data_IF_095335313169
#
_entry.id   IF_095335313169
#
_cell.length_a   1.000
_cell.length_b   1.000
_cell.length_c   1.000
_cell.angle_alpha   90.00
_cell.angle_beta   90.00
_cell.angle_gamma   90.00
#
_symmetry.space_group_name_H-M   'P 1'
#
loop_
_entity.id
_entity.type
_entity.pdbx_description
1 polymer ?
#
# COMPACT_ATOMS: atom_id res chain seq x y z
N UNK A 1 -1.28 -26.42 -26.58
CA UNK A 1 -0.24 -26.58 -27.20
C UNK A 1 -0.93 -27.33 -28.91
N UNK A 2 -1.52 -28.38 -28.88
CA UNK A 2 -2.10 -28.91 -30.30
C UNK A 2 -2.93 -28.35 -30.55
N UNK A 3 -3.80 -27.09 -29.44
CA UNK A 3 -4.81 -25.83 -30.60
C UNK A 3 -4.07 -25.04 -31.20
N UNK A 4 -3.09 -25.14 -30.47
CA UNK A 4 -2.23 -23.48 -31.40
C UNK A 4 -1.09 -23.87 -32.41
N UNK A 5 -1.35 -25.38 -32.91
CA UNK A 5 -0.94 -25.72 -34.26
C UNK A 5 0.69 -26.50 -33.59
N UNK A 6 0.65 -26.67 -32.73
CA UNK A 6 2.25 -27.40 -32.25
C UNK A 6 2.10 -28.84 -31.40
N UNK A 7 3.25 -29.64 -32.20
CA UNK A 7 3.60 -30.85 -31.88
C UNK A 7 4.81 -30.89 -30.84
N UNK A 8 4.63 -31.59 -29.57
CA UNK A 8 6.08 -31.95 -28.74
C UNK A 8 6.56 -33.22 -28.94
N UNK A 9 7.31 -32.90 -28.86
CA UNK A 9 7.99 -34.15 -28.42
C UNK A 9 8.76 -34.34 -27.29
N UNK A 10 8.70 -35.05 -26.48
CA UNK A 10 9.73 -35.00 -25.12
C UNK A 10 11.10 -36.75 -25.35
N UNK A 11 12.13 -36.02 -25.04
CA UNK A 11 13.23 -36.89 -25.26
C UNK A 11 14.29 -36.45 -24.14
N UNK A 12 15.22 -36.32 -24.21
CA UNK A 12 16.87 -36.16 -23.46
C UNK A 12 16.47 -34.12 -23.68
N UNK A 13 15.79 -34.03 -24.56
CA UNK A 13 15.49 -32.52 -24.44
C UNK A 13 14.03 -32.14 -25.00
N UNK A 14 13.15 -31.29 -25.04
CA UNK A 14 12.04 -31.14 -25.23
C UNK A 14 11.99 -30.52 -26.43
N UNK A 15 11.59 -30.72 -27.79
CA UNK A 15 11.26 -30.32 -29.45
C UNK A 15 9.88 -29.68 -29.63
N UNK A 16 9.90 -29.00 -30.20
CA UNK A 16 8.66 -28.27 -31.10
C UNK A 16 9.02 -28.26 -32.31
N UNK A 17 7.69 -28.37 -32.54
CA UNK A 17 7.02 -28.78 -34.40
C UNK A 17 5.80 -27.76 -34.50
N UNK A 18 5.99 -26.55 -35.04
CA UNK A 18 4.91 -26.30 -36.01
C UNK A 18 4.56 -26.68 -37.05
N UNK A 19 3.11 -26.89 -37.12
CA UNK A 19 1.99 -27.37 -38.14
C UNK A 19 2.88 -27.55 -39.92
N UNK A 20 3.76 -25.98 -40.41
CA UNK A 20 3.95 -26.01 -41.55
C UNK A 20 5.58 -26.04 -41.31
N UNK A 21 6.37 -26.70 -40.44
CA UNK A 21 7.82 -27.36 -40.43
C UNK A 21 8.05 -28.45 -40.74
N UNK A 22 8.79 -29.16 -41.54
CA UNK A 22 8.97 -30.35 -41.59
C UNK A 22 9.73 -30.72 -40.33
N UNK A 23 10.57 -30.27 -39.66
CA UNK A 23 11.85 -30.87 -38.41
C UNK A 23 11.09 -30.42 -36.74
N UNK A 24 11.42 -30.99 -36.25
CA UNK A 24 11.29 -30.60 -34.62
C UNK A 24 12.42 -29.46 -34.38
N UNK A 25 12.38 -28.73 -33.67
CA UNK A 25 13.32 -27.69 -32.92
C UNK A 25 13.36 -28.31 -32.16
N UNK A 26 14.89 -28.14 -31.31
CA UNK A 26 14.88 -28.37 -29.79
C UNK A 26 14.72 -27.54 -28.94
N UNK A 27 14.18 -26.93 -28.16
CA UNK A 27 14.49 -25.89 -27.26
C UNK A 27 15.97 -25.33 -26.76
N UNK A 28 16.87 -26.37 -26.57
CA UNK A 28 18.25 -25.57 -25.97
C UNK A 28 18.46 -24.88 -27.62
N UNK A 29 18.39 -25.16 -28.47
CA UNK A 29 18.78 -24.08 -29.48
C UNK A 29 18.09 -22.87 -29.64
N UNK A 30 17.34 -22.37 -28.68
CA UNK A 30 16.32 -21.19 -28.82
C UNK A 30 17.16 -20.09 -27.60
N UNK A 31 18.01 -20.79 -26.85
CA UNK A 31 19.28 -19.75 -25.66
C UNK A 31 18.75 -21.28 -24.22
N UNK A 32 19.80 -20.49 -23.30
CA UNK A 32 19.98 -21.41 -21.99
C UNK A 32 18.67 -21.23 -21.47
N UNK A 33 18.48 -19.54 -21.76
CA UNK A 33 17.00 -19.15 -21.15
C UNK A 33 15.78 -20.20 -21.11
N UNK A 34 15.50 -20.98 -21.94
CA UNK A 34 14.71 -21.84 -22.42
C UNK A 34 14.93 -23.27 -22.14
N UNK A 35 15.76 -23.83 -21.36
CA UNK A 35 16.23 -25.38 -20.85
C UNK A 35 15.18 -25.69 -19.87
N UNK A 36 14.62 -26.64 -20.05
CA UNK A 36 13.70 -27.79 -19.08
C UNK A 36 13.41 -27.22 -17.38
N UNK A 37 15.10 -26.86 -16.96
CA UNK A 37 15.55 -27.02 -15.81
C UNK A 37 15.81 -25.60 -15.39
N UNK A 38 15.58 -24.36 -15.96
CA UNK A 38 15.50 -23.27 -16.22
C UNK A 38 13.81 -22.68 -15.59
N UNK A 39 13.21 -23.12 -16.86
CA UNK A 39 11.86 -23.70 -16.90
C UNK A 39 10.91 -23.69 -15.58
N UNK A 40 11.69 -24.60 -14.98
CA UNK A 40 11.05 -25.64 -13.99
C UNK A 40 11.33 -24.55 -12.96
N UNK A 41 12.35 -24.02 -12.70
CA UNK A 41 12.95 -23.02 -11.77
C UNK A 41 12.12 -21.66 -12.05
N UNK A 42 11.94 -21.14 -12.97
CA UNK A 42 11.00 -20.09 -12.64
C UNK A 42 9.47 -20.14 -12.53
N UNK A 43 8.84 -21.18 -13.31
CA UNK A 43 7.58 -21.59 -12.54
C UNK A 43 7.78 -21.94 -10.97
N UNK A 44 8.78 -22.49 -10.20
CA UNK A 44 8.52 -22.30 -8.92
C UNK A 44 9.25 -20.70 -8.93
N UNK A 45 9.69 -19.96 -9.09
CA UNK A 45 10.15 -18.45 -8.39
C UNK A 45 8.58 -18.26 -8.30
N UNK A 46 7.89 -17.97 -9.84
CA UNK A 46 6.77 -17.58 -10.06
C UNK A 46 5.74 -17.71 -9.17
N UNK A 47 5.66 -19.16 -8.76
CA UNK A 47 4.88 -19.27 -7.70
C UNK A 47 4.95 -18.92 -6.03
N UNK A 48 5.69 -18.10 -5.87
CA UNK A 48 6.07 -17.17 -4.53
C UNK A 48 6.04 -15.49 -4.66
N UNK A 49 5.24 -15.61 -5.89
CA UNK A 49 4.57 -14.48 -6.42
C UNK A 49 3.12 -14.29 -6.04
N UNK A 50 3.04 -13.54 -4.15
CA UNK A 50 1.97 -14.15 -3.95
C UNK A 50 1.29 -12.51 -4.27
N UNK A 51 0.16 -12.65 -5.37
CA UNK A 51 -0.36 -11.70 -5.77
C UNK A 51 -1.35 -10.72 -4.38
N UNK A 52 -1.46 -9.51 -3.88
CA UNK A 52 -1.68 -9.13 -2.52
C UNK A 52 -3.34 -9.52 -2.83
N UNK A 53 -3.33 -10.53 -2.05
CA UNK A 53 -5.35 -11.15 -1.79
C UNK A 53 -5.69 -9.83 -2.19
N UNK A 54 -6.49 -9.27 -3.18
CA UNK A 54 -7.46 -8.16 -2.99
C UNK A 54 -8.51 -8.31 -1.80
N UNK A 55 -8.31 -7.72 -0.92
CA UNK A 55 -9.33 -7.59 0.47
C UNK A 55 -10.78 -7.56 -0.16
N UNK A 56 -11.64 -8.39 0.58
CA UNK A 56 -12.94 -8.09 0.19
C UNK A 56 -13.25 -6.71 0.64
N UNK A 57 -13.55 -5.95 -0.28
CA UNK A 57 -14.08 -5.13 0.78
C UNK A 57 -15.58 -5.13 1.03
N UNK A 58 -16.11 -4.92 1.91
CA UNK A 58 -17.29 -4.52 2.61
C UNK A 58 -17.50 -3.61 1.51
N UNK A 59 -18.89 -3.57 1.88
CA UNK A 59 -19.92 -2.14 0.46
C UNK A 59 -20.36 -1.43 2.03
N UNK A 60 -20.96 0.10 1.18
CA UNK A 60 -21.84 0.97 2.11
C UNK A 60 -22.95 0.81 1.94
N UNK A 61 -23.36 0.56 3.31
CA UNK A 61 -24.96 0.94 3.51
C UNK A 61 -25.56 1.94 2.98
N UNK A 62 -26.50 1.85 1.99
CA UNK A 62 -27.34 2.77 1.38
C UNK A 62 -28.23 3.75 2.47
N UNK A 63 -28.34 4.74 2.66
CA UNK A 63 -29.17 5.26 3.54
C UNK A 63 -30.52 5.64 2.69
N UNK A 64 -31.64 4.66 3.26
CA UNK A 64 -32.63 4.82 2.50
C UNK A 64 -33.66 6.49 2.67
N UNK A 65 -33.10 7.11 4.06
CA UNK A 65 -34.34 8.22 4.35
C UNK A 65 -33.72 9.64 3.73
N UNK A 66 -32.17 9.45 3.25
CA UNK A 66 -31.68 10.72 2.42
C UNK A 66 -31.82 10.18 0.81
N UNK A 67 -31.44 8.89 0.33
CA UNK A 67 -31.66 8.95 -1.19
C UNK A 67 -32.70 9.32 -1.87
N UNK A 68 -32.81 9.98 -2.45
CA UNK A 68 -33.69 10.64 -3.85
C UNK A 68 -34.28 9.20 -4.17
N UNK A 69 -33.32 8.69 -4.91
CA UNK A 69 -33.73 7.78 -6.14
C UNK A 69 -34.58 6.84 -5.02
N UNK A 70 -34.62 6.39 -3.87
CA UNK A 70 -35.24 5.24 -3.02
C UNK A 70 -36.67 6.27 -2.99
N UNK A 71 -36.74 6.84 -2.77
CA UNK A 71 -38.19 7.42 -2.75
C UNK A 71 -38.46 8.03 -4.28
N UNK A 72 -38.26 8.19 -5.46
CA UNK A 72 -38.90 8.48 -6.33
C UNK A 72 -38.83 6.90 -7.67
N UNK A 73 -38.16 6.21 -6.81
CA UNK A 73 -38.41 4.96 -8.26
C UNK A 73 -38.26 3.52 -7.04
N UNK A 74 -38.95 3.14 -7.35
CA UNK A 74 -39.41 1.67 -6.31
C UNK A 74 -38.83 0.19 -6.73
N UNK A 75 -38.56 0.46 -7.99
CA UNK A 75 -37.27 -0.85 -7.87
C UNK A 75 -36.04 -0.47 -7.60
N UNK A 76 -35.32 1.14 -7.62
CA UNK A 76 -34.11 1.21 -6.78
C UNK A 76 -34.80 0.59 -5.17
N UNK A 77 -35.41 1.41 -4.30
CA UNK A 77 -35.69 1.26 -3.23
C UNK A 77 -35.51 -0.64 -2.89
N UNK A 78 -36.38 -1.23 -3.46
CA UNK A 78 -36.12 -2.45 -3.95
C UNK A 78 -34.65 -3.47 -3.71
N UNK A 79 -33.85 -2.74 -4.75
CA UNK A 79 -33.02 -2.94 -4.78
C UNK A 79 -31.92 -2.87 -3.88
N UNK A 80 -31.80 -1.72 -3.55
CA UNK A 80 -31.48 -0.90 -2.25
C UNK A 80 -31.31 -1.59 -0.53
N UNK A 81 -32.88 -2.14 -0.44
CA UNK A 81 -33.58 -2.77 0.53
C UNK A 81 -32.15 -4.16 0.70
N UNK A 82 -32.17 -4.89 -0.28
CA UNK A 82 -31.50 -6.16 -0.73
C UNK A 82 -30.03 -5.84 -0.70
N UNK A 83 -29.46 -5.07 -1.30
CA UNK A 83 -28.19 -5.09 -0.98
C UNK A 83 -27.62 -4.30 0.21
N UNK A 84 -28.62 -3.75 0.95
CA UNK A 84 -27.93 -3.62 2.57
C UNK A 84 -28.13 -4.55 3.36
N UNK A 85 -29.13 -5.16 2.99
CA UNK A 85 -29.38 -6.76 4.03
C UNK A 85 -28.27 -7.04 3.73
N UNK A 86 -27.66 -7.71 2.52
CA UNK A 86 -26.57 -8.35 2.31
C UNK A 86 -25.03 -7.46 2.80
N UNK A 87 -25.15 -6.33 2.53
CA UNK A 87 -23.88 -5.34 2.89
C UNK A 87 -23.94 -6.18 4.91
N UNK A 88 -25.10 -5.56 5.30
CA UNK A 88 -24.95 -6.02 7.09
C UNK A 88 -24.06 -7.48 7.14
N UNK A 89 -25.04 -8.42 6.25
CA UNK A 89 -25.09 -9.42 6.48
C UNK A 89 -23.44 -9.73 6.46
N UNK A 90 -22.63 -9.40 5.39
CA UNK A 90 -21.31 -9.26 5.21
C UNK A 90 -20.51 -8.46 6.67
N UNK A 91 -21.18 -7.46 6.55
CA UNK A 91 -20.54 -6.82 7.67
C UNK A 91 -20.66 -7.92 9.54
N UNK A 92 -21.54 -8.08 9.20
CA UNK A 92 -21.45 -9.11 10.77
C UNK A 92 -20.39 -10.39 10.56
N UNK A 93 -20.55 -11.02 9.24
CA UNK A 93 -19.57 -12.19 9.63
C UNK A 93 -18.36 -11.85 9.34
N UNK A 94 -17.58 -10.66 8.88
CA UNK A 94 -16.59 -10.27 8.83
C UNK A 94 -16.41 -10.12 10.35
N UNK A 95 -16.86 -8.82 11.01
CA UNK A 95 -16.87 -8.74 12.35
C UNK A 95 -16.36 -10.09 13.52
N UNK A 96 -17.33 -11.16 13.03
CA UNK A 96 -17.14 -12.44 13.34
C UNK A 96 -15.65 -12.86 13.38
N UNK A 97 -15.38 -13.00 12.32
CA UNK A 97 -14.30 -13.73 11.35
C UNK A 97 -12.77 -13.25 12.42
N UNK A 98 -13.10 -11.61 12.36
CA UNK A 98 -12.39 -10.87 13.47
C UNK A 98 -12.49 -10.98 14.86
N UNK A 99 -13.01 -12.08 15.39
CA UNK A 99 -12.93 -12.51 17.05
C UNK A 99 -14.45 -11.82 17.45
N UNK A 100 -14.68 -10.38 16.98
CA UNK A 100 -15.65 -9.72 17.71
C UNK A 100 -17.13 -10.44 17.37
N UNK A 101 -17.56 -10.87 18.86
CA UNK A 101 -18.98 -11.92 18.67
C UNK A 101 -20.24 -10.81 19.49
N UNK A 102 -19.84 -9.74 20.21
CA UNK A 102 -20.66 -9.27 20.97
C UNK A 102 -20.40 -7.16 20.21
N UNK A 103 -21.58 -6.82 20.57
CA UNK A 103 -21.11 -4.88 20.81
C UNK A 103 -20.67 -4.55 21.32
N UNK A 104 -20.47 -5.11 22.85
CA UNK A 104 -19.73 -4.47 23.76
C UNK A 104 -18.33 -4.74 23.93
N UNK A 105 -17.85 -6.19 23.20
CA UNK A 105 -16.55 -6.08 22.52
C UNK A 105 -16.15 -5.05 21.67
N UNK A 106 -17.06 -5.32 20.58
CA UNK A 106 -16.82 -3.83 19.68
C UNK A 106 -16.19 -2.65 19.80
N UNK A 107 -17.15 -2.36 21.05
CA UNK A 107 -17.09 -0.93 21.74
C UNK A 107 -15.93 -0.84 22.65
N UNK A 108 -15.27 -1.63 23.67
CA UNK A 108 -14.38 -1.93 24.05
C UNK A 108 -12.78 -1.52 23.13
N UNK A 109 -13.29 -2.25 21.85
CA UNK A 109 -12.14 -2.43 21.06
C UNK A 109 -12.26 -1.12 20.21
N UNK A 110 -13.13 -0.25 20.11
CA UNK A 110 -13.25 1.14 19.78
C UNK A 110 -12.51 1.90 20.52
N UNK A 111 -13.22 2.38 22.41
CA UNK A 111 -12.18 2.63 22.81
C UNK A 111 -10.66 2.60 23.15
N UNK A 112 -10.62 1.35 23.22
CA UNK A 112 -8.64 1.40 23.00
C UNK A 112 -8.03 2.33 21.89
N UNK A 113 -8.60 1.53 20.63
CA UNK A 113 -8.06 2.04 19.49
C UNK A 113 -8.27 3.92 19.63
N UNK A 114 -9.46 4.37 19.84
CA UNK A 114 -9.44 5.60 20.25
C UNK A 114 -8.10 6.17 21.05
N UNK A 115 -8.20 5.71 22.30
CA UNK A 115 -6.54 6.07 23.30
C UNK A 115 -5.57 5.83 23.00
N UNK A 116 -5.37 4.71 22.13
CA UNK A 116 -3.75 4.38 21.33
C UNK A 116 -3.77 5.60 20.35
N UNK A 117 -4.89 5.64 19.68
CA UNK A 117 -4.27 7.13 18.53
C UNK A 117 -4.73 8.51 19.25
N UNK A 118 -4.89 8.64 20.65
CA UNK A 118 -4.81 9.85 21.33
C UNK A 118 -3.27 10.00 21.95
N UNK A 119 -2.98 8.95 22.29
CA UNK A 119 -1.65 8.53 22.79
C UNK A 119 -0.79 8.90 21.95
N UNK A 120 -0.90 8.10 20.83
CA UNK A 120 0.23 8.68 19.67
C UNK A 120 0.31 9.93 19.08
N UNK A 121 -0.75 10.56 18.92
CA UNK A 121 -0.68 12.29 18.61
C UNK A 121 -0.38 12.97 19.50
N UNK A 122 -0.68 12.51 20.74
CA UNK A 122 0.30 13.53 21.83
C UNK A 122 1.37 13.50 21.86
N UNK A 123 2.35 11.99 21.78
CA UNK A 123 3.53 11.92 21.37
C UNK A 123 4.19 12.81 20.06
N UNK A 124 3.15 12.57 18.97
CA UNK A 124 3.47 13.58 18.19
C UNK A 124 3.81 14.94 18.10
N UNK A 125 2.70 15.33 19.02
CA UNK A 125 2.50 16.89 19.01
C UNK A 125 4.60 17.51 19.97
N UNK A 126 4.82 16.32 20.73
CA UNK A 126 5.92 16.25 21.54
C UNK A 126 6.99 16.75 20.62
N UNK A 127 7.04 15.61 19.45
CA UNK A 127 8.05 15.49 18.66
C UNK A 127 8.41 16.65 18.19
N UNK A 128 7.17 17.42 17.41
CA UNK A 128 6.43 18.86 16.66
C UNK A 128 7.47 19.62 17.17
N UNK A 129 7.11 19.93 18.41
CA UNK A 129 7.55 20.94 19.31
C UNK A 129 9.53 20.68 19.40
N UNK A 130 9.53 19.76 19.96
CA UNK A 130 11.06 19.25 19.70
C UNK A 130 11.55 19.99 18.18
N UNK A 131 10.94 19.28 17.45
CA UNK A 131 11.42 20.22 16.14
C UNK A 131 11.42 21.36 16.21
N UNK A 132 10.39 21.75 16.57
CA UNK A 132 10.39 23.69 16.59
C UNK A 132 11.45 23.95 17.21
N UNK A 133 11.85 23.52 18.57
CA UNK A 133 12.87 24.24 19.27
C UNK A 133 14.52 23.88 18.49
N UNK A 134 14.40 22.93 17.72
CA UNK A 134 15.95 22.44 17.28
C UNK A 134 15.85 23.29 15.95
N UNK A 135 15.05 23.46 15.24
CA UNK A 135 14.89 24.67 14.04
C UNK A 135 15.25 25.87 14.90
N UNK A 136 14.45 26.51 15.13
CA UNK A 136 15.07 27.78 16.26
C UNK A 136 16.87 27.71 16.43
N UNK A 137 17.26 27.05 17.12
CA UNK A 137 18.62 27.01 17.56
C UNK A 137 19.43 26.86 16.19
N UNK A 138 19.27 26.08 15.26
CA UNK A 138 20.18 26.56 14.20
C UNK A 138 19.67 27.27 13.18
N UNK A 139 19.05 28.39 13.16
CA UNK A 139 18.64 29.35 12.62
C UNK A 139 19.66 30.64 13.46
N UNK A 140 19.35 30.38 14.68
CA UNK A 140 20.43 31.10 15.79
C UNK A 140 22.05 30.99 15.51
N UNK A 141 22.32 29.84 15.45
CA UNK A 141 23.93 28.88 15.30
C UNK A 141 24.14 29.65 14.00
N UNK A 142 23.26 29.41 12.32
CA UNK A 142 23.24 29.92 11.81
C UNK A 142 24.20 31.33 11.75
N UNK A 143 23.00 32.14 12.63
CA UNK A 143 22.91 34.16 12.00
C UNK A 143 24.24 34.24 13.01
N UNK A 144 24.70 33.50 14.39
CA UNK A 144 25.24 33.87 14.79
C UNK A 144 27.21 33.28 14.00
N UNK A 145 26.88 32.33 13.19
CA UNK A 145 27.90 31.90 12.47
C UNK A 145 28.44 33.39 11.42
N UNK A 146 26.96 33.54 11.00
CA UNK A 146 27.99 34.90 9.79
C UNK A 146 27.95 35.82 10.13
N UNK A 147 27.79 36.01 11.60
CA UNK A 147 28.24 37.31 11.87
C UNK A 147 29.25 37.33 12.91
N UNK A 148 29.95 36.16 12.91
CA UNK A 148 31.23 35.91 13.61
C UNK A 148 31.83 36.88 13.77
N UNK A 149 32.70 36.93 12.51
CA UNK A 149 33.53 37.37 11.56
C UNK A 149 33.50 38.94 11.84
N UNK A 150 32.34 39.42 11.91
CA UNK A 150 32.48 40.91 11.97
C UNK A 150 32.62 41.15 13.41
N UNK A 151 32.11 40.15 14.21
CA UNK A 151 31.97 40.81 15.21
C UNK A 151 33.50 40.44 15.80
N UNK A 152 34.28 39.76 15.61
CA UNK A 152 35.55 39.41 15.69
C UNK A 152 36.42 40.74 15.41
N UNK A 153 35.98 41.75 14.41
CA UNK A 153 36.82 42.97 13.72
C UNK A 153 36.31 43.92 14.79
N UNK A 154 35.21 44.23 15.15
CA UNK A 154 34.53 45.24 15.87
C UNK A 154 35.15 45.03 17.38
N UNK A 155 35.50 43.98 17.70
CA UNK A 155 35.98 43.61 19.25
C UNK A 155 37.28 43.96 19.37
N UNK A 156 38.05 43.78 18.17
CA UNK A 156 39.72 43.61 18.20
C UNK A 156 39.80 45.37 17.62
N UNK A 157 38.91 46.52 17.15
CA UNK A 157 39.34 47.75 17.13
C UNK A 157 38.09 48.66 17.31
N UNK A 158 37.66 48.36 18.98
CA UNK A 158 36.74 49.24 19.10
C UNK A 158 36.30 50.84 18.98
N UNK A 159 37.33 51.22 18.41
CA UNK A 159 37.38 52.92 18.06
C UNK A 159 36.85 53.03 16.84
N UNK A 160 37.10 52.40 15.94
CA UNK A 160 36.66 52.37 14.38
C UNK A 160 35.20 52.87 13.93
N UNK A 161 35.57 54.03 13.73
CA UNK A 161 34.01 55.06 13.01
C UNK A 161 33.57 54.50 12.03
N UNK A 162 34.20 53.83 10.86
CA UNK A 162 33.48 53.45 10.23
C UNK A 162 32.72 52.39 10.26
N UNK A 163 32.83 51.83 11.43
CA UNK A 163 32.10 50.34 11.51
C UNK A 163 30.67 50.93 12.41
N UNK A 164 30.54 51.80 12.74
CA UNK A 164 29.62 52.08 13.53
C UNK A 164 28.21 52.67 12.42
#
# INVERSE_FOLDING_TARGET
>A
MTELGYEIKYGKHIAFKQKDKQRFTRIKMIGDDYIEERLKERLTENQTIKTPSIKKRIGNVINMNTNTKVKYIEGYEYWATKHNLNTMAESVVFIREHGINSVKQLDEYNKKSAEERQNLQDKTKEIDKEMQELSATMEQVYTIKKHREYYKEHKANPSDKAFF
#
